data_IF_684782271418
#
_entry.id   IF_684782271418
#
_cell.length_a   1.000
_cell.length_b   1.000
_cell.length_c   1.000
_cell.angle_alpha   90.00
_cell.angle_beta   90.00
_cell.angle_gamma   90.00
#
_symmetry.space_group_name_H-M   'P 1'
#
loop_
_entity.id
_entity.type
_entity.pdbx_description
1 polymer ?
#
# COMPACT_ATOMS: atom_id res chain seq x y z
N UNK A 1 -26.20 -18.87 -37.81
CA UNK A 1 -25.95 -17.52 -37.12
C UNK A 1 -25.36 -16.83 -35.86
N UNK A 2 -24.25 -16.21 -36.07
CA UNK A 2 -23.78 -16.38 -34.85
C UNK A 2 -23.78 -15.32 -33.63
N UNK A 3 -24.26 -15.04 -33.25
CA UNK A 3 -24.62 -14.41 -31.55
C UNK A 3 -23.37 -14.23 -30.71
N UNK A 4 -22.61 -13.00 -31.11
CA UNK A 4 -21.32 -12.34 -30.56
C UNK A 4 -21.72 -12.24 -28.72
N UNK A 5 -21.37 -12.39 -27.59
CA UNK A 5 -21.32 -12.21 -26.40
C UNK A 5 -20.40 -10.40 -26.51
N UNK A 6 -21.09 -10.07 -26.04
CA UNK A 6 -20.68 -8.48 -25.72
C UNK A 6 -19.50 -8.60 -24.41
N UNK A 7 -18.79 -7.54 -24.85
CA UNK A 7 -17.60 -7.42 -24.02
C UNK A 7 -18.05 -7.39 -22.39
N UNK A 8 -19.37 -6.72 -22.04
CA UNK A 8 -19.68 -6.78 -20.59
C UNK A 8 -19.98 -7.81 -19.88
N UNK A 9 -20.50 -9.22 -20.44
CA UNK A 9 -20.31 -10.37 -20.05
C UNK A 9 -18.81 -10.94 -19.15
N UNK A 10 -18.00 -10.36 -20.30
CA UNK A 10 -16.32 -10.91 -20.07
C UNK A 10 -15.54 -10.46 -19.09
N UNK A 11 -16.47 -9.22 -18.38
CA UNK A 11 -16.00 -8.35 -16.99
C UNK A 11 -16.66 -9.15 -15.72
N UNK A 12 -17.27 -10.18 -15.80
CA UNK A 12 -18.06 -10.94 -14.71
C UNK A 12 -17.08 -12.22 -13.96
N UNK A 13 -16.13 -11.97 -14.58
CA UNK A 13 -14.63 -13.36 -13.78
C UNK A 13 -13.22 -12.39 -13.25
N UNK A 14 -13.48 -11.26 -12.58
CA UNK A 14 -12.54 -10.27 -12.23
C UNK A 14 -12.20 -11.14 -10.51
N UNK A 15 -11.29 -11.62 -11.01
CA UNK A 15 -10.41 -11.93 -9.33
C UNK A 15 -10.82 -12.11 -8.07
N UNK A 16 -11.04 -12.77 -7.66
CA UNK A 16 -11.14 -13.42 -6.35
C UNK A 16 -9.86 -12.41 -5.32
N UNK A 17 -10.82 -11.75 -4.07
CA UNK A 17 -10.10 -11.00 -3.41
C UNK A 17 -9.15 -12.27 -2.21
N UNK A 18 -8.05 -11.92 -1.90
CA UNK A 18 -7.09 -12.94 -1.35
C UNK A 18 -6.88 -12.72 0.27
N UNK A 19 -7.06 -12.91 0.98
CA UNK A 19 -6.58 -13.58 2.36
C UNK A 19 -5.37 -14.23 2.31
N UNK A 20 -4.40 -13.77 3.27
CA UNK A 20 -3.18 -14.82 3.02
C UNK A 20 -2.89 -15.56 4.37
N UNK A 21 -2.68 -16.35 4.89
CA UNK A 21 -2.34 -16.93 5.84
C UNK A 21 -0.84 -17.66 5.69
N UNK A 22 0.15 -17.28 6.25
CA UNK A 22 1.47 -17.18 6.22
C UNK A 22 2.19 -18.02 7.85
N UNK A 23 2.50 -18.94 7.60
CA UNK A 23 3.21 -20.03 8.64
C UNK A 23 4.65 -18.76 9.07
N UNK A 24 4.92 -18.40 10.27
CA UNK A 24 5.65 -17.37 11.00
C UNK A 24 5.75 -17.77 12.73
N UNK A 25 7.03 -17.08 13.12
CA UNK A 25 7.45 -16.94 14.85
C UNK A 25 6.69 -15.88 15.05
N UNK A 26 6.03 -16.00 16.18
CA UNK A 26 5.27 -14.97 17.00
C UNK A 26 6.34 -14.26 17.27
N UNK A 27 6.56 -12.35 17.18
CA UNK A 27 7.46 -11.55 17.42
C UNK A 27 7.43 -11.37 19.24
N UNK A 28 6.55 -11.89 19.61
CA UNK A 28 6.56 -11.56 21.25
C UNK A 28 7.33 -12.85 21.94
N UNK A 29 6.80 -14.15 21.69
CA UNK A 29 7.13 -15.18 22.09
C UNK A 29 7.83 -15.79 21.50
N UNK A 30 8.35 -15.71 20.40
CA UNK A 30 8.95 -16.83 19.55
C UNK A 30 8.54 -18.04 19.12
N UNK A 31 7.18 -18.33 19.60
CA UNK A 31 6.80 -19.78 19.08
C UNK A 31 6.29 -19.50 17.29
N UNK A 32 6.12 -20.66 16.93
CA UNK A 32 5.77 -21.32 15.90
C UNK A 32 4.34 -20.87 15.61
N UNK A 33 3.55 -20.22 14.75
CA UNK A 33 2.10 -19.82 14.50
C UNK A 33 2.09 -19.35 13.27
N UNK A 34 0.66 -19.02 12.77
CA UNK A 34 0.33 -18.84 11.63
C UNK A 34 -0.40 -17.62 11.48
N UNK A 35 0.08 -16.18 10.86
CA UNK A 35 -0.45 -14.58 10.53
C UNK A 35 -1.42 -14.85 9.57
N UNK A 36 -2.38 -14.34 9.57
CA UNK A 36 -3.61 -14.63 8.89
C UNK A 36 -3.75 -12.79 8.79
N UNK A 37 -4.03 -12.48 7.60
CA UNK A 37 -4.12 -11.15 7.13
C UNK A 37 -5.37 -11.25 5.72
N UNK A 38 -5.59 -9.97 5.51
CA UNK A 38 -6.68 -9.90 4.55
C UNK A 38 -6.58 -8.00 4.11
N UNK A 39 -7.86 -8.16 2.89
CA UNK A 39 -7.86 -6.69 2.27
C UNK A 39 -8.16 -5.55 3.07
N UNK A 40 -9.36 -6.24 4.33
CA UNK A 40 -10.02 -5.12 5.15
C UNK A 40 -8.67 -4.93 6.68
N UNK A 41 -7.86 -4.95 6.91
CA UNK A 41 -6.66 -4.83 7.53
C UNK A 41 -6.99 -5.77 8.40
N UNK A 42 -7.52 -7.05 8.82
CA UNK A 42 -7.72 -7.87 10.12
C UNK A 42 -6.30 -8.58 10.11
N UNK A 43 -5.83 -8.69 11.06
CA UNK A 43 -4.59 -9.28 11.40
C UNK A 43 -4.59 -10.56 12.69
N UNK A 44 -4.65 -11.60 12.75
CA UNK A 44 -4.60 -12.54 14.11
C UNK A 44 -3.30 -13.67 13.56
N UNK A 45 -2.77 -13.83 14.92
CA UNK A 45 -2.07 -15.30 14.94
C UNK A 45 -3.01 -16.49 15.51
N UNK A 46 -2.90 -17.48 14.66
CA UNK A 46 -3.19 -18.90 15.24
C UNK A 46 -2.03 -19.62 15.82
N UNK A 47 -2.69 -20.29 16.28
CA UNK A 47 -1.25 -21.37 17.20
C UNK A 47 -1.42 -23.05 16.06
N UNK A 48 -2.43 -23.05 14.93
CA UNK A 48 -2.76 -23.94 14.53
C UNK A 48 -3.78 -23.70 13.00
N UNK A 49 -3.94 -24.13 11.77
CA UNK A 49 -4.65 -24.42 10.73
C UNK A 49 -5.99 -25.37 11.15
N UNK A 50 -6.95 -25.02 11.23
CA UNK A 50 -7.76 -25.80 11.02
C UNK A 50 -9.35 -25.45 12.14
N UNK A 51 -10.39 -25.76 12.12
CA UNK A 51 -11.41 -25.90 13.18
C UNK A 51 -10.69 -26.54 14.34
N UNK A 52 -10.56 -25.99 15.67
CA UNK A 52 -11.02 -24.86 16.18
C UNK A 52 -11.06 -23.44 15.73
N UNK A 53 -9.81 -23.17 15.30
CA UNK A 53 -8.95 -22.16 14.59
C UNK A 53 -8.24 -21.42 15.94
N UNK A 54 -7.46 -22.06 16.65
CA UNK A 54 -6.86 -21.55 17.84
C UNK A 54 -6.19 -20.10 17.69
N UNK A 55 -6.51 -19.25 18.55
CA UNK A 55 -5.87 -18.44 18.19
C UNK A 55 -4.98 -18.06 19.28
N UNK A 56 -3.61 -17.23 18.13
CA UNK A 56 -2.35 -17.74 19.62
C UNK A 56 -3.16 -16.41 20.68
N UNK A 57 -2.37 -17.40 21.70
CA UNK A 57 -1.90 -16.28 22.91
C UNK A 57 -0.71 -16.34 23.81
N UNK A 58 -0.27 -15.03 23.93
CA UNK A 58 0.92 -15.02 24.59
C UNK A 58 1.23 -13.85 25.46
N UNK A 59 1.20 -13.89 27.31
CA UNK A 59 1.47 -13.04 27.81
C UNK A 59 1.55 -11.27 27.42
N UNK A 60 2.89 -11.81 26.39
CA UNK A 60 3.37 -10.08 25.71
C UNK A 60 2.41 -9.52 24.54
N UNK A 61 1.32 -11.00 23.83
CA UNK A 61 0.65 -10.24 22.75
C UNK A 61 -0.75 -10.16 23.09
N UNK A 62 -0.88 -11.06 24.86
CA UNK A 62 -2.46 -10.26 24.99
C UNK A 62 -2.08 -8.98 25.60
N UNK A 63 -0.89 -8.86 26.26
CA UNK A 63 -0.51 -7.31 26.92
C UNK A 63 -0.37 -6.13 25.62
N UNK A 64 -0.28 -6.32 24.39
CA UNK A 64 0.00 -6.03 23.63
C UNK A 64 -1.71 -5.61 23.15
N UNK A 65 -2.34 -6.41 22.89
CA UNK A 65 -3.84 -6.33 22.60
C UNK A 65 -4.83 -5.94 23.56
N UNK A 66 -4.08 -6.42 25.08
CA UNK A 66 -4.95 -5.75 26.01
C UNK A 66 -4.28 -4.08 26.52
N UNK A 67 -3.48 -4.22 26.39
CA UNK A 67 -2.95 -2.45 25.87
C UNK A 67 -4.37 -1.44 25.00
N UNK A 68 -4.55 -2.72 23.72
CA UNK A 68 -5.62 -1.95 22.88
C UNK A 68 -6.87 -2.26 22.93
N UNK A 69 -7.03 -2.37 24.49
CA UNK A 69 -8.14 -3.10 24.92
C UNK A 69 -8.53 -3.32 25.87
N UNK A 70 -7.73 -1.84 27.15
CA UNK A 70 -8.46 -1.93 28.42
C UNK A 70 -9.97 -1.12 28.53
N UNK A 71 -11.02 -1.89 28.68
CA UNK A 71 -12.14 -2.01 29.15
C UNK A 71 -12.82 -2.93 30.05
N UNK A 72 -12.26 -3.65 30.74
CA UNK A 72 -12.61 -5.28 31.36
C UNK A 72 -14.27 -5.17 32.25
N UNK A 73 -14.69 -5.70 31.85
CA UNK A 73 -16.18 -6.62 32.77
C UNK A 73 -17.19 -7.48 31.31
N UNK A 74 -18.33 -8.49 32.04
CA UNK A 74 -18.36 -9.71 31.34
C UNK A 74 -20.17 -9.04 31.58
N UNK A 75 -20.71 -8.78 30.63
CA UNK A 75 -21.74 -9.38 29.82
C UNK A 75 -21.94 -8.92 28.36
N UNK A 76 -21.71 -9.03 27.45
CA UNK A 76 -21.77 -8.79 26.20
C UNK A 76 -20.39 -7.77 26.10
N UNK A 77 -20.06 -8.29 24.57
CA UNK A 77 -18.85 -7.82 24.06
C UNK A 77 -19.36 -6.44 23.61
N UNK A 78 -18.87 -5.17 24.91
CA UNK A 78 -19.25 -4.13 24.84
C UNK A 78 -17.57 -3.62 23.77
N UNK A 79 -17.97 -2.84 22.41
CA UNK A 79 -16.74 -1.96 21.51
C UNK A 79 -17.07 -0.73 22.28
N UNK A 80 -15.66 0.40 22.90
CA UNK A 80 -15.92 1.06 22.62
C UNK A 80 -15.77 1.75 21.35
N UNK A 81 -16.29 3.13 21.30
CA UNK A 81 -16.90 4.32 19.83
C UNK A 81 -16.52 5.24 20.24
N UNK A 82 -15.75 5.54 20.50
CA UNK A 82 -15.04 7.50 21.56
C UNK A 82 -15.61 7.16 22.51
N UNK A 83 -16.65 7.98 22.98
CA UNK A 83 -16.53 8.66 24.62
C UNK A 83 -17.92 7.41 25.12
N UNK A 84 -18.18 6.34 23.94
CA UNK A 84 -19.38 5.48 24.10
C UNK A 84 -19.03 4.11 24.23
N UNK A 85 -20.01 3.03 24.91
CA UNK A 85 -19.68 1.74 25.09
C UNK A 85 -20.96 0.87 24.06
N UNK A 86 -20.59 0.25 23.17
CA UNK A 86 -22.08 -0.29 22.46
C UNK A 86 -21.67 -1.52 22.00
N UNK A 87 -23.10 -2.48 22.96
CA UNK A 87 -23.18 -3.62 22.00
C UNK A 87 -22.55 -3.97 21.06
N UNK A 88 -22.04 -5.25 20.97
CA UNK A 88 -21.54 -6.16 19.78
C UNK A 88 -22.90 -5.95 18.82
N UNK A 89 -23.68 -6.58 18.87
CA UNK A 89 -24.69 -6.59 17.15
C UNK A 89 -24.64 -4.76 16.90
N UNK A 90 -24.88 -4.08 18.07
CA UNK A 90 -25.13 -2.62 17.65
C UNK A 90 -23.99 -2.03 17.20
N UNK A 91 -22.64 -2.44 17.49
CA UNK A 91 -21.41 -2.13 17.09
C UNK A 91 -21.42 -3.01 15.36
N UNK A 92 -21.78 -4.09 15.50
CA UNK A 92 -21.49 -4.89 13.75
C UNK A 92 -22.73 -4.26 12.96
N UNK A 93 -24.09 -3.55 13.95
CA UNK A 93 -25.38 -2.93 13.24
C UNK A 93 -24.85 -1.54 12.11
N UNK A 94 -23.82 -1.17 13.28
CA UNK A 94 -23.15 0.24 13.04
C UNK A 94 -22.14 -0.18 11.89
N UNK A 95 -21.14 -1.00 11.77
CA UNK A 95 -20.29 -1.49 11.02
C UNK A 95 -20.36 -1.73 9.52
N UNK A 96 -21.64 -2.20 9.73
CA UNK A 96 -22.31 -2.68 8.39
C UNK A 96 -23.13 -1.94 8.20
N UNK A 97 -23.58 -0.64 8.49
CA UNK A 97 -24.44 0.32 8.04
C UNK A 97 -23.83 1.38 7.42
N UNK A 98 -22.15 1.22 8.47
CA UNK A 98 -20.99 2.36 7.93
C UNK A 98 -20.01 1.98 6.57
N UNK A 99 -20.28 0.38 6.30
CA UNK A 99 -19.78 0.06 4.85
C UNK A 99 -20.41 -0.19 4.05
N UNK A 100 -21.64 -0.11 4.33
CA UNK A 100 -22.93 0.15 3.13
C UNK A 100 -22.63 1.49 2.83
N UNK A 101 -22.59 2.41 3.57
CA UNK A 101 -21.95 4.24 3.10
C UNK A 101 -20.93 3.95 2.50
N UNK A 102 -20.21 3.56 2.84
CA UNK A 102 -18.59 3.80 2.79
C UNK A 102 -18.56 2.90 1.23
N UNK A 103 -19.33 1.96 0.62
CA UNK A 103 -19.78 1.24 -0.57
C UNK A 103 -19.64 2.34 -1.68
N UNK A 104 -19.93 3.54 -1.66
CA UNK A 104 -19.66 4.53 -2.97
C UNK A 104 -18.57 5.42 -2.26
N UNK A 105 -18.15 5.02 -1.04
CA UNK A 105 -16.96 6.73 -0.98
C UNK A 105 -15.48 5.79 -1.27
N UNK A 106 -15.09 6.49 -2.49
CA UNK A 106 -13.65 6.60 -3.08
C UNK A 106 -12.75 7.92 -2.11
N UNK A 107 -11.99 7.21 -1.48
CA UNK A 107 -11.17 8.64 -0.61
C UNK A 107 -10.35 9.15 -2.05
N UNK A 108 -10.36 10.52 -1.86
CA UNK A 108 -9.60 10.95 -3.18
C UNK A 108 -8.57 10.80 -2.93
N UNK A 109 -7.55 11.08 -4.72
CA UNK A 109 -6.13 10.47 -4.47
C UNK A 109 -5.37 11.63 -4.90
N UNK A 110 -4.64 11.65 -3.49
CA UNK A 110 -4.14 13.04 -3.92
C UNK A 110 -2.61 12.74 -4.04
N UNK A 111 -2.22 13.67 -5.17
CA UNK A 111 -0.34 13.68 -5.64
C UNK A 111 0.51 14.57 -4.39
N UNK A 112 1.46 13.30 -3.91
CA UNK A 112 2.48 13.94 -2.96
C UNK A 112 3.09 14.63 -3.69
N UNK A 113 3.03 16.29 -3.97
CA UNK A 113 4.23 16.77 -4.59
C UNK A 113 5.84 16.67 -3.63
N UNK A 114 6.80 16.47 -4.16
CA UNK A 114 7.97 17.12 -3.54
C UNK A 114 8.69 18.14 -3.49
N UNK A 115 9.33 18.30 -2.25
CA UNK A 115 9.39 19.42 -1.78
C UNK A 115 11.07 18.94 -1.30
N UNK A 116 11.86 20.38 -1.63
CA UNK A 116 13.41 19.99 -1.71
C UNK A 116 13.58 19.48 -0.11
N UNK A 117 14.72 18.33 -0.21
CA UNK A 117 15.27 17.67 1.10
C UNK A 117 14.53 16.87 1.29
N UNK A 118 13.20 16.44 1.01
CA UNK A 118 12.22 15.61 1.73
C UNK A 118 12.79 14.07 0.87
N UNK A 119 12.98 13.56 1.74
CA UNK A 119 12.85 11.90 1.85
C UNK A 119 11.39 11.34 2.78
N UNK A 120 10.89 10.21 1.74
CA UNK A 120 9.70 9.38 2.69
C UNK A 120 10.17 8.28 1.96
N UNK A 121 9.64 7.30 2.80
CA UNK A 121 9.74 5.62 2.93
C UNK A 121 8.40 5.64 3.29
N UNK A 122 8.04 3.83 2.58
CA UNK A 122 6.65 4.02 2.82
C UNK A 122 6.37 2.41 1.64
N UNK A 123 5.09 2.20 1.98
CA UNK A 123 4.94 1.00 0.83
C UNK A 123 3.36 1.19 0.37
N UNK A 124 2.92 0.51 -0.53
CA UNK A 124 1.48 0.73 -1.21
C UNK A 124 1.47 -0.01 -2.60
N UNK A 125 0.20 0.30 -3.17
CA UNK A 125 -0.49 -0.74 -4.52
C UNK A 125 0.29 0.26 -5.90
N UNK A 126 1.51 -0.52 -6.46
CA UNK A 126 1.49 -0.34 -7.56
C UNK A 126 0.69 0.35 -8.58
N UNK A 127 0.44 0.99 -8.96
CA UNK A 127 -0.98 1.42 -9.97
C UNK A 127 -0.23 2.08 -11.75
N UNK A 128 0.51 1.94 -11.93
CA UNK A 128 0.89 2.71 -13.03
C UNK A 128 2.87 2.21 -13.02
N UNK A 129 3.30 1.59 -14.40
CA UNK A 129 4.40 1.79 -14.73
C UNK A 129 4.69 2.81 -15.86
N UNK A 130 5.82 3.31 -16.25
CA UNK A 130 5.79 3.77 -17.83
C UNK A 130 7.70 2.85 -17.73
N UNK A 131 7.51 1.95 -18.75
CA UNK A 131 8.83 1.22 -18.40
C UNK A 131 10.20 1.78 -19.10
N UNK A 132 10.04 2.92 -19.88
CA UNK A 132 11.18 4.13 -20.56
C UNK A 132 11.02 5.24 -20.47
N UNK A 133 11.46 5.77 -19.56
CA UNK A 133 11.68 7.45 -20.01
C UNK A 133 12.50 8.61 -20.59
N UNK A 134 12.00 9.11 -21.52
CA UNK A 134 13.08 9.78 -22.48
C UNK A 134 12.66 11.42 -21.50
N UNK A 135 14.57 11.05 -20.60
CA UNK A 135 14.51 12.49 -20.05
C UNK A 135 15.16 13.85 -20.65
N UNK A 136 15.24 13.88 -21.97
CA UNK A 136 15.05 14.99 -23.18
C UNK A 136 13.99 15.29 -23.07
N UNK A 137 12.87 14.72 -23.29
CA UNK A 137 11.79 14.80 -23.71
C UNK A 137 11.00 15.73 -22.68
N UNK A 138 11.31 14.88 -21.18
CA UNK A 138 10.79 15.55 -19.93
C UNK A 138 10.94 16.43 -19.61
N UNK A 139 12.37 17.04 -19.75
CA UNK A 139 12.80 18.02 -19.03
C UNK A 139 12.93 18.84 -20.50
N UNK A 140 12.30 18.87 -21.47
CA UNK A 140 11.94 19.99 -22.42
C UNK A 140 13.60 19.99 -23.34
N UNK A 141 14.37 19.28 -22.88
CA UNK A 141 15.53 19.76 -24.06
C UNK A 141 15.59 19.71 -25.70
N UNK A 142 16.22 20.49 -26.51
CA UNK A 142 15.77 20.41 -27.76
C UNK A 142 16.60 19.27 -28.46
N UNK A 143 18.43 19.30 -27.88
CA UNK A 143 19.33 18.35 -28.20
C UNK A 143 20.00 18.23 -27.52
N UNK A 144 20.75 16.64 -27.13
CA UNK A 144 21.72 16.69 -26.23
C UNK A 144 23.30 17.41 -26.39
N UNK A 145 23.52 18.29 -26.00
CA UNK A 145 24.84 19.06 -25.61
C UNK A 145 25.12 19.30 -24.53
N UNK A 146 26.62 19.30 -24.73
CA UNK A 146 27.52 19.26 -22.85
C UNK A 146 27.30 20.27 -22.21
N UNK A 147 26.19 21.26 -22.78
CA UNK A 147 25.97 22.29 -21.16
C UNK A 147 24.71 21.33 -20.36
N UNK A 148 23.82 20.73 -21.06
CA UNK A 148 22.64 19.65 -20.65
C UNK A 148 23.14 18.54 -20.22
N UNK A 149 24.48 17.96 -20.23
CA UNK A 149 24.56 17.02 -19.52
C UNK A 149 25.49 17.60 -18.21
N UNK A 150 26.05 18.57 -18.37
CA UNK A 150 26.69 19.76 -17.18
C UNK A 150 25.39 20.11 -16.11
N UNK A 151 24.71 20.11 -16.59
CA UNK A 151 23.48 20.60 -16.00
C UNK A 151 22.19 19.79 -15.21
N UNK A 152 22.43 18.84 -16.23
CA UNK A 152 21.10 17.44 -15.48
C UNK A 152 22.01 16.43 -15.30
N UNK A 153 23.42 16.04 -15.47
CA UNK A 153 24.32 14.70 -15.55
C UNK A 153 23.35 13.37 -15.17
N UNK A 154 23.28 13.24 -13.74
CA UNK A 154 23.01 12.47 -12.78
C UNK A 154 21.46 11.80 -13.46
N UNK A 155 20.75 13.02 -13.69
CA UNK A 155 19.39 12.45 -14.41
C UNK A 155 19.36 12.37 -16.13
N UNK A 156 20.43 12.09 -16.70
CA UNK A 156 20.66 12.46 -18.35
C UNK A 156 21.46 10.53 -18.40
N UNK A 157 22.18 10.39 -17.25
CA UNK A 157 22.63 9.34 -17.71
C UNK A 157 22.35 7.82 -16.89
N UNK A 158 21.25 8.26 -16.54
CA UNK A 158 20.46 6.70 -16.03
C UNK A 158 19.58 6.30 -17.05
N UNK A 159 19.17 5.29 -16.72
CA UNK A 159 18.04 4.57 -17.90
C UNK A 159 16.86 4.54 -16.62
N UNK A 160 16.05 5.26 -17.17
CA UNK A 160 14.87 5.30 -16.47
C UNK A 160 13.30 4.58 -16.73
N UNK A 161 12.92 4.42 -15.49
CA UNK A 161 11.45 4.32 -15.71
C UNK A 161 10.45 5.30 -14.41
N UNK A 162 9.43 5.31 -14.76
CA UNK A 162 8.61 6.41 -13.91
C UNK A 162 7.37 4.96 -13.04
N UNK A 163 7.11 5.13 -12.17
CA UNK A 163 6.00 4.25 -10.99
C UNK A 163 5.24 5.05 -10.38
N UNK A 164 3.92 4.71 -10.29
CA UNK A 164 2.89 5.47 -9.68
C UNK A 164 2.36 4.73 -8.31
N UNK A 165 2.60 4.96 -6.88
CA UNK A 165 2.54 3.93 -6.23
C UNK A 165 1.73 4.69 -4.99
N UNK A 166 0.10 4.29 -4.80
CA UNK A 166 -0.74 4.83 -3.80
C UNK A 166 -0.45 3.93 -2.33
N UNK A 167 -0.50 5.05 -1.58
CA UNK A 167 -0.23 4.34 -0.42
C UNK A 167 -1.29 4.93 0.46
N UNK A 168 -1.98 3.83 1.26
CA UNK A 168 -3.40 4.12 1.80
C UNK A 168 -3.08 3.81 3.22
N UNK A 169 -2.87 4.72 3.93
CA UNK A 169 -3.47 4.35 5.66
C UNK A 169 -5.08 4.56 5.71
N UNK A 170 -4.97 3.02 6.56
CA UNK A 170 -6.44 2.54 7.40
C UNK A 170 -7.21 3.95 8.09
N UNK A 171 -6.55 4.62 8.79
CA UNK A 171 -6.99 6.21 9.30
C UNK A 171 -7.06 7.07 8.45
N UNK A 172 -6.34 7.06 7.22
CA UNK A 172 -6.74 8.12 6.41
C UNK A 172 -7.75 8.56 5.78
N UNK A 173 -8.60 9.84 5.46
CA UNK A 173 -9.61 9.88 4.24
C UNK A 173 -9.09 10.22 2.77
N UNK A 174 -7.80 9.82 2.92
CA UNK A 174 -6.97 10.33 1.49
C UNK A 174 -6.07 9.11 0.93
N UNK A 175 -5.97 8.78 -0.22
CA UNK A 175 -5.28 7.98 -0.78
C UNK A 175 -3.77 8.86 -1.63
N UNK A 176 -2.70 8.70 -0.70
CA UNK A 176 -1.82 9.24 -1.24
C UNK A 176 -1.04 8.47 -2.37
N UNK A 177 -0.50 9.77 -3.78
CA UNK A 177 -0.12 9.03 -4.84
C UNK A 177 1.25 9.71 -4.73
N UNK A 178 2.41 8.73 -4.85
CA UNK A 178 3.75 8.75 -5.42
C UNK A 178 4.32 8.54 -6.41
N UNK A 179 4.40 9.84 -7.30
CA UNK A 179 5.31 9.29 -9.47
C UNK A 179 6.85 9.33 -8.82
N UNK A 180 6.78 8.29 -8.94
CA UNK A 180 8.56 8.71 -8.95
C UNK A 180 9.68 8.52 -10.13
N UNK A 181 10.57 8.34 -10.63
CA UNK A 181 11.34 8.15 -11.53
C UNK A 181 12.32 7.09 -10.94
N UNK A 182 12.30 5.66 -11.06
CA UNK A 182 13.39 4.54 -10.83
C UNK A 182 14.12 4.31 -11.28
N UNK A 183 15.20 4.08 -11.58
CA UNK A 183 16.50 3.20 -12.42
C UNK A 183 15.97 1.75 -12.38
N UNK A 184 16.11 1.57 -14.29
CA UNK A 184 15.04 0.50 -14.53
C UNK A 184 16.14 -0.52 -14.32
N UNK A 185 17.22 -0.40 -13.92
CA UNK A 185 18.71 -1.85 -13.00
C UNK A 185 17.74 -2.13 -11.58
N UNK A 186 17.32 -1.21 -10.69
CA UNK A 186 16.35 -1.68 -9.26
C UNK A 186 15.04 -2.06 -9.63
N UNK A 187 14.36 -1.44 -10.77
CA UNK A 187 12.92 -2.21 -11.51
C UNK A 187 13.19 -3.70 -11.89
N UNK A 188 14.26 -3.65 -12.42
CA UNK A 188 14.78 -5.15 -12.97
C UNK A 188 14.46 -6.52 -12.30
N UNK A 189 15.00 -6.18 -10.97
CA UNK A 189 15.17 -7.89 -10.36
C UNK A 189 13.96 -7.73 -9.32
N UNK A 190 12.71 -6.88 -9.03
CA UNK A 190 11.52 -6.57 -8.46
C UNK A 190 10.90 -7.49 -9.27
N UNK A 191 10.48 -6.95 -10.88
CA UNK A 191 9.91 -7.09 -11.86
C UNK A 191 8.21 -7.25 -11.59
N UNK A 192 7.93 -5.72 -11.07
CA UNK A 192 7.17 -5.37 -10.69
C UNK A 192 5.60 -5.39 -11.55
N UNK A 193 4.49 -5.75 -10.77
CA UNK A 193 3.19 -6.13 -12.13
C UNK A 193 2.56 -4.98 -11.31
N UNK A 194 1.40 -4.54 -12.08
CA UNK A 194 0.47 -3.50 -11.40
C UNK A 194 -0.53 -4.23 -10.32
N UNK A 195 -1.11 -3.78 -8.80
CA UNK A 195 -1.47 -4.20 -8.33
C UNK A 195 -0.50 -5.07 -7.30
N UNK A 196 1.02 -5.12 -7.65
CA UNK A 196 1.43 -5.96 -6.53
C UNK A 196 1.81 -4.58 -5.20
N UNK A 197 2.27 -5.17 -4.27
CA UNK A 197 2.36 -4.41 -2.92
C UNK A 197 4.04 -4.20 -3.66
N UNK A 198 4.63 -2.65 -3.22
CA UNK A 198 6.33 -2.37 -3.13
C UNK A 198 6.22 -1.55 -2.03
N UNK A 199 7.70 -1.61 -1.19
CA UNK A 199 8.26 -0.91 -0.57
C UNK A 199 8.72 -0.04 -1.11
N UNK A 200 8.99 1.31 -0.65
CA UNK A 200 9.69 2.45 -1.78
C UNK A 200 10.66 3.53 -0.63
N UNK A 201 11.56 4.03 -1.05
CA UNK A 201 12.45 4.73 -0.28
C UNK A 201 12.64 5.77 -1.65
N UNK A 202 11.93 7.44 -1.67
CA UNK A 202 12.06 8.45 -2.66
C UNK A 202 12.72 9.33 -1.99
N UNK A 203 13.68 10.07 -2.62
CA UNK A 203 14.42 11.47 -2.51
C UNK A 203 13.31 12.40 -2.84
N UNK A 204 13.50 13.81 -2.37
CA UNK A 204 13.03 14.93 -3.60
C UNK A 204 14.23 15.47 -4.18
N UNK A 205 14.63 15.16 -5.45
CA UNK A 205 15.57 15.71 -6.64
C UNK A 205 15.27 17.53 -7.20
N UNK A 206 15.96 18.24 -6.63
CA UNK A 206 16.19 19.61 -7.53
C UNK A 206 16.39 18.92 -8.57
N UNK A 207 15.48 20.06 -9.96
CA UNK A 207 15.68 19.67 -10.71
C UNK A 207 16.40 21.51 -11.14
N UNK A 208 17.22 22.00 -12.03
CA UNK A 208 17.44 23.08 -12.30
C UNK A 208 16.27 23.74 -13.07
N UNK A 209 15.27 24.79 -12.64
CA UNK A 209 14.83 25.92 -13.64
C UNK A 209 13.00 24.56 -13.49
N UNK A 210 12.93 23.97 -12.80
CA UNK A 210 11.78 22.95 -12.79
C UNK A 210 11.18 22.90 -11.33
N UNK A 211 10.39 22.61 -11.04
CA UNK A 211 9.85 21.91 -9.94
C UNK A 211 10.74 20.42 -9.46
N UNK A 212 10.95 20.35 -8.38
CA UNK A 212 12.21 19.12 -7.43
C UNK A 212 11.09 17.81 -8.17
N UNK A 213 11.76 16.78 -8.12
CA UNK A 213 10.70 15.35 -9.01
C UNK A 213 11.32 14.38 -7.36
N UNK A 214 10.18 13.16 -7.37
CA UNK A 214 11.10 12.03 -6.84
C UNK A 214 11.57 11.06 -7.39
N UNK A 215 12.60 10.95 -7.13
CA UNK A 215 13.74 9.70 -7.48
C UNK A 215 13.82 8.70 -6.47
N UNK A 216 13.29 7.44 -6.61
CA UNK A 216 13.54 6.12 -5.78
C UNK A 216 14.54 5.81 -5.49
N UNK A 217 15.19 5.87 -4.40
CA UNK A 217 16.67 5.40 -3.88
C UNK A 217 16.71 3.79 -3.97
N UNK A 218 15.22 3.16 -3.57
CA UNK A 218 15.50 1.88 -2.92
C UNK A 218 13.79 1.62 -3.29
N UNK A 219 13.74 -0.32 -4.16
CA UNK A 219 12.21 -0.50 -4.37
C UNK A 219 12.48 -1.86 -4.05
N UNK A 220 11.29 -2.25 -3.16
CA UNK A 220 11.96 -4.13 -3.26
C UNK A 220 10.42 -4.66 -2.90
N UNK A 221 9.64 -5.67 -2.82
CA UNK A 221 8.87 -6.35 -2.69
C UNK A 221 8.96 -7.01 -0.93
N UNK A 222 7.95 -6.82 -0.21
CA UNK A 222 7.77 -6.85 1.09
C UNK A 222 7.68 -8.54 1.08
#
# INVERSE_FOLDING_TARGET
>A
MMKYLTNFERKAFRKVPHSRTIKTRCPYCGAEVYFYTNEYGSKVFFDELGPPWPVHSCPEYEAHVASAQTVTGPVGRFVPVGDELLHESEYTARMLAGASKRQHWKPPIVAVQPKEGLTVSDFGVLREIIPEVNMFKRLGLRKETVASHKIFGPLLEADWAQVSIHVDDLAEDEIESYTMLVERAKLTPVDPKRGCILAFTAEAINVPFRNPIWVCKEIARP
#
